data_IF_081330499267
#
_entry.id   IF_081330499267
#
_cell.length_a   1.000
_cell.length_b   1.000
_cell.length_c   1.000
_cell.angle_alpha   90.00
_cell.angle_beta   90.00
_cell.angle_gamma   90.00
#
_symmetry.space_group_name_H-M   'P 1'
#
loop_
_entity.id
_entity.type
_entity.pdbx_description
1 polymer ?
#
# COMPACT_ATOMS: atom_id res chain seq x y z
N UNK A 1 2.81 5.60 -29.88
CA UNK A 1 3.19 5.51 -29.05
C UNK A 1 1.49 6.21 -27.94
N UNK A 2 0.71 7.22 -28.37
CA UNK A 2 -0.35 7.68 -27.77
C UNK A 2 -1.46 6.46 -26.94
N UNK A 3 -1.92 5.46 -27.70
CA UNK A 3 -3.03 4.42 -27.18
C UNK A 3 -2.70 4.00 -26.20
N UNK A 4 -1.39 3.38 -25.72
CA UNK A 4 -1.25 2.27 -24.53
C UNK A 4 -1.43 3.49 -23.57
N UNK A 5 -0.87 4.67 -23.26
CA UNK A 5 -0.74 6.00 -22.11
C UNK A 5 -2.48 5.83 -22.16
N UNK A 6 -2.90 6.33 -23.18
CA UNK A 6 -4.28 6.36 -23.26
C UNK A 6 -5.21 5.36 -22.52
N UNK A 7 -4.99 4.02 -22.76
CA UNK A 7 -5.48 3.06 -22.41
C UNK A 7 -5.19 3.07 -20.98
N UNK A 8 -3.87 3.08 -20.13
CA UNK A 8 -3.55 2.65 -19.18
C UNK A 8 -4.52 3.80 -18.36
N UNK A 9 -4.64 4.93 -18.48
CA UNK A 9 -5.56 6.42 -17.70
C UNK A 9 -6.81 5.45 -17.48
N UNK A 10 -7.61 5.28 -18.99
CA UNK A 10 -8.67 4.69 -18.87
C UNK A 10 -9.04 4.18 -18.27
N UNK A 11 -8.33 2.84 -17.87
CA UNK A 11 -8.43 1.89 -17.33
C UNK A 11 -7.91 1.97 -15.58
N UNK A 12 -7.77 3.28 -15.16
CA UNK A 12 -6.90 3.33 -13.91
C UNK A 12 -8.21 2.56 -12.38
N UNK A 13 -9.60 2.86 -13.09
CA UNK A 13 -10.56 2.14 -12.12
C UNK A 13 -10.57 0.35 -11.64
N UNK A 14 -10.30 -0.43 -13.18
CA UNK A 14 -10.48 -1.68 -13.51
C UNK A 14 -8.81 -2.23 -12.54
N UNK A 15 -7.52 -1.31 -12.89
CA UNK A 15 -6.40 -1.88 -12.12
C UNK A 15 -7.00 -1.62 -10.45
N UNK A 16 -7.67 -0.78 -9.78
CA UNK A 16 -7.53 -0.78 -8.61
C UNK A 16 -8.85 -1.48 -8.12
N UNK A 17 -10.08 -1.88 -8.93
CA UNK A 17 -11.06 -3.34 -8.37
C UNK A 17 -9.70 -3.93 -8.63
N UNK A 18 -8.89 -4.61 -9.88
CA UNK A 18 -8.24 -5.92 -9.71
C UNK A 18 -6.80 -6.40 -8.23
N UNK A 19 -6.54 -4.70 -7.97
CA UNK A 19 -5.68 -4.61 -6.81
C UNK A 19 -6.74 -5.50 -5.34
N UNK A 20 -8.25 -4.48 -5.49
CA UNK A 20 -8.92 -4.53 -4.21
C UNK A 20 -9.23 -6.21 -3.94
N UNK A 21 -9.92 -6.73 -5.14
CA UNK A 21 -10.12 -8.37 -5.14
C UNK A 21 -8.87 -9.01 -5.30
N UNK A 22 -7.87 -8.68 -5.06
CA UNK A 22 -6.79 -9.36 -4.83
C UNK A 22 -6.39 -9.63 -3.12
N UNK A 23 -6.53 -8.51 -2.58
CA UNK A 23 -6.84 -8.37 -0.95
C UNK A 23 -7.98 -9.58 -0.46
N UNK A 24 -9.34 -9.19 -0.83
CA UNK A 24 -10.18 -9.73 -0.43
C UNK A 24 -10.49 -11.56 -0.30
N UNK A 25 -10.26 -12.37 -1.60
CA UNK A 25 -10.09 -13.95 -2.11
C UNK A 25 -8.71 -14.41 -1.07
N UNK A 26 -7.24 -13.78 -0.83
CA UNK A 26 -6.08 -14.29 -0.63
C UNK A 26 -5.09 -13.63 0.39
N UNK A 27 -5.95 -13.27 1.44
CA UNK A 27 -5.31 -12.65 2.85
C UNK A 27 -4.35 -12.30 2.70
N UNK A 28 -4.55 -10.99 2.27
CA UNK A 28 -3.38 -9.72 2.29
C UNK A 28 -3.94 -8.38 3.27
N UNK A 29 -3.16 -7.90 3.73
CA UNK A 29 -3.26 -6.86 4.44
C UNK A 29 -3.06 -5.44 4.22
N UNK A 30 -3.65 -4.55 3.79
CA UNK A 30 -3.48 -3.10 3.51
C UNK A 30 -2.79 -2.62 4.91
N UNK A 31 -1.90 -1.73 4.26
CA UNK A 31 -0.95 -1.07 5.30
C UNK A 31 -0.69 0.26 4.52
N UNK A 32 0.11 1.11 5.09
CA UNK A 32 0.42 2.55 4.81
C UNK A 32 -0.36 3.71 4.53
N UNK A 33 -0.38 4.51 3.32
CA UNK A 33 -0.81 5.85 3.39
C UNK A 33 -2.46 5.18 2.98
N UNK A 34 -3.03 4.10 2.18
CA UNK A 34 -4.58 4.01 2.06
C UNK A 34 -4.91 3.49 3.21
N UNK A 35 -4.05 2.37 4.10
CA UNK A 35 -4.68 2.32 5.41
C UNK A 35 -5.15 3.07 6.39
N UNK A 36 -4.21 3.87 5.85
CA UNK A 36 -4.58 5.21 7.34
C UNK A 36 -5.81 5.97 7.09
N UNK A 37 -5.45 6.68 5.71
CA UNK A 37 -7.01 7.36 5.17
C UNK A 37 -7.55 6.74 5.06
N UNK A 38 -7.79 5.11 4.89
CA UNK A 38 -9.36 4.62 5.28
C UNK A 38 -9.68 4.61 7.06
N UNK A 39 -9.05 5.11 7.93
CA UNK A 39 -9.11 5.34 8.75
C UNK A 39 -9.51 6.61 9.80
N UNK A 40 -8.74 7.40 9.07
CA UNK A 40 -8.41 8.89 9.49
C UNK A 40 -9.81 9.29 8.67
N UNK A 41 -10.44 10.91 9.35
CA UNK A 41 -11.27 11.55 8.73
C UNK A 41 -11.16 12.36 7.35
N UNK A 42 -11.92 12.22 6.11
CA UNK A 42 -11.45 13.01 5.05
C UNK A 42 -10.52 14.30 5.05
N UNK A 43 -10.66 15.11 6.03
CA UNK A 43 -9.75 15.94 6.40
C UNK A 43 -8.11 16.09 6.33
N UNK A 44 -8.01 15.05 7.10
CA UNK A 44 -6.87 14.19 7.35
C UNK A 44 -5.64 13.07 6.48
N UNK A 45 -6.90 12.70 5.22
CA UNK A 45 -6.77 12.14 4.25
C UNK A 45 -5.42 13.10 3.51
N UNK A 46 -4.13 11.86 3.12
CA UNK A 46 -3.17 12.42 2.01
C UNK A 46 -3.83 11.54 0.88
N UNK A 47 -3.03 12.41 -0.10
CA UNK A 47 -2.90 12.18 -1.80
C UNK A 47 -2.01 10.83 -2.03
N UNK A 48 -2.32 9.29 -1.71
CA UNK A 48 -1.23 8.43 -2.12
C UNK A 48 -1.90 7.61 -3.26
N UNK A 49 -1.05 6.84 -4.35
CA UNK A 49 -2.04 6.46 -5.88
C UNK A 49 -1.44 4.88 -5.58
N UNK A 50 -0.38 4.56 -5.07
CA UNK A 50 0.27 3.05 -4.52
C UNK A 50 -0.73 2.64 -3.17
N UNK A 51 -0.34 1.09 -3.52
CA UNK A 51 -0.92 0.22 -2.76
C UNK A 51 0.13 -0.75 -1.54
N UNK A 52 -0.10 -0.24 -0.26
CA UNK A 52 1.22 -1.03 0.71
C UNK A 52 0.40 -2.41 1.06
N UNK A 53 0.88 -3.72 0.81
CA UNK A 53 -0.31 -4.82 1.02
C UNK A 53 1.24 -5.74 1.16
N UNK A 54 0.64 -6.20 2.83
CA UNK A 54 1.48 -7.41 3.49
C UNK A 54 0.77 -8.77 3.33
N UNK A 55 1.85 -9.61 2.59
CA UNK A 55 1.27 -11.10 2.01
C UNK A 55 2.37 -12.03 2.64
N UNK A 56 1.69 -13.03 2.52
CA UNK A 56 2.76 -14.27 3.26
C UNK A 56 4.27 -14.64 2.02
N UNK A 57 3.86 -14.40 0.42
CA UNK A 57 4.07 -14.85 -0.28
C UNK A 57 4.38 -13.51 -1.69
N UNK A 58 5.31 -12.13 -1.23
CA UNK A 58 5.38 -11.12 -2.33
C UNK A 58 5.42 -11.76 -3.25
N UNK A 59 6.29 -12.14 -4.14
CA UNK A 59 6.96 -12.32 -5.44
C UNK A 59 5.55 -12.99 -6.21
N UNK A 60 5.25 -14.23 -5.69
CA UNK A 60 4.29 -14.65 -6.01
C UNK A 60 2.59 -14.12 -6.43
N UNK A 61 2.78 -13.06 -5.64
CA UNK A 61 1.69 -12.41 -5.07
C UNK A 61 1.14 -11.29 -6.33
N UNK A 62 2.88 -10.76 -6.61
CA UNK A 62 3.23 -9.85 -7.67
C UNK A 62 2.95 -10.28 -8.89
N UNK A 63 3.33 -11.57 -9.46
CA UNK A 63 3.19 -11.77 -10.58
C UNK A 63 1.60 -12.30 -11.06
N UNK A 64 1.16 -12.75 -9.72
CA UNK A 64 -0.23 -13.23 -10.19
C UNK A 64 -1.24 -12.00 -10.37
N UNK A 65 -0.67 -11.08 -10.06
CA UNK A 65 -1.48 -9.67 -10.18
C UNK A 65 -0.97 -8.66 -11.47
N UNK A 66 0.36 -9.08 -12.15
CA UNK A 66 0.65 -8.57 -13.38
C UNK A 66 0.04 -9.43 -14.22
N UNK A 67 0.08 -10.96 -14.41
CA UNK A 67 -0.46 -11.81 -15.16
C UNK A 67 -2.13 -11.49 -15.17
N UNK A 68 -2.88 -10.73 -14.46
CA UNK A 68 -4.05 -10.59 -14.16
C UNK A 68 -4.30 -9.77 -15.22
N UNK A 69 -3.12 -8.25 -15.05
CA UNK A 69 -3.14 -6.63 -15.35
C UNK A 69 -3.53 -6.84 -16.94
N UNK A 70 -1.91 -7.69 -17.32
CA UNK A 70 -1.91 -7.67 -18.78
C UNK A 70 -2.60 -9.12 -19.44
N UNK A 71 -3.75 -9.39 -19.08
CA UNK A 71 -4.79 -9.83 -19.64
C UNK A 71 -5.93 -9.19 -19.82
N UNK A 72 -6.09 -8.59 -18.41
CA UNK A 72 -7.19 -7.52 -18.57
C UNK A 72 -6.80 -6.25 -19.69
N UNK A 73 -5.74 -6.05 -19.86
CA UNK A 73 -5.07 -4.92 -21.21
C UNK A 73 -5.04 -5.34 -22.16
N UNK A 74 -4.53 -6.55 -22.22
CA UNK A 74 -4.42 -7.54 -23.30
C UNK A 74 -3.32 -7.25 -24.30
N UNK A 75 -2.18 -7.21 -23.70
CA UNK A 75 -0.51 -6.43 -23.70
C UNK A 75 -0.17 -6.73 -22.40
N UNK A 76 1.69 -6.27 -22.93
CA UNK A 76 2.54 -6.01 -21.70
C UNK A 76 2.38 -4.70 -21.05
N UNK A 77 1.95 -4.44 -19.99
CA UNK A 77 1.57 -3.22 -19.31
C UNK A 77 2.05 -3.10 -17.96
N UNK A 78 2.63 -4.17 -17.35
CA UNK A 78 3.21 -4.84 -16.14
C UNK A 78 4.05 -4.90 -16.23
N UNK A 79 4.98 -4.81 -15.31
CA UNK A 79 6.28 -5.84 -15.04
C UNK A 79 6.60 -5.87 -13.36
N UNK A 80 6.89 -7.07 -13.07
CA UNK A 80 7.46 -7.59 -11.46
C UNK A 80 8.85 -6.90 -11.42
N UNK A 81 9.22 -6.51 -10.17
CA UNK A 81 10.61 -5.56 -9.70
C UNK A 81 10.73 -6.11 -8.41
N UNK A 82 12.08 -6.64 -8.21
CA UNK A 82 12.22 -7.01 -7.01
C UNK A 82 12.49 -5.74 -5.94
N UNK A 83 12.00 -5.07 -4.84
CA UNK A 83 12.20 -4.09 -3.91
C UNK A 83 13.57 -4.04 -3.46
N UNK A 84 13.93 -2.66 -3.07
CA UNK A 84 15.27 -2.88 -2.60
C UNK A 84 15.54 -2.64 -0.92
N UNK A 85 14.47 -3.11 -0.53
CA UNK A 85 14.21 -3.46 1.21
C UNK A 85 15.45 -4.47 1.68
N UNK A 86 16.25 -3.78 2.46
CA UNK A 86 17.16 -4.99 3.42
C UNK A 86 16.30 -5.48 4.20
N UNK A 87 15.58 -5.34 5.08
CA UNK A 87 14.82 -5.69 5.84
C UNK A 87 13.49 -6.59 5.55
N UNK A 88 12.55 -6.22 4.69
CA UNK A 88 11.76 -6.90 4.57
C UNK A 88 11.52 -7.36 3.20
N UNK A 89 11.68 -8.92 2.50
CA UNK A 89 11.07 -8.97 1.36
C UNK A 89 9.97 -8.70 0.45
N UNK A 90 10.42 -7.72 -0.71
CA UNK A 90 9.04 -6.65 -1.37
C UNK A 90 9.61 -7.50 -2.42
N UNK A 91 8.16 -7.19 -3.45
CA UNK A 91 7.98 -7.49 -5.00
C UNK A 91 7.18 -6.35 -4.80
N UNK A 92 7.42 -5.54 -6.18
CA UNK A 92 6.64 -5.06 -7.06
C UNK A 92 6.23 -4.52 -7.97
N UNK A 93 4.86 -4.21 -8.54
CA UNK A 93 4.13 -4.31 -9.68
C UNK A 93 4.43 -3.00 -10.39
N UNK A 94 5.16 -3.13 -11.21
CA UNK A 94 5.28 -1.34 -12.52
C UNK A 94 4.29 -1.50 -12.91
N UNK A 95 4.05 -0.08 -13.78
CA UNK A 95 3.95 0.07 -14.53
C UNK A 95 4.83 0.14 -15.93
N UNK A 96 4.67 -0.28 -16.90
CA UNK A 96 5.58 0.10 -18.31
C UNK A 96 5.28 1.22 -19.03
N UNK A 97 4.43 1.71 -18.67
CA UNK A 97 3.75 2.96 -19.10
C UNK A 97 4.04 4.62 -18.48
N UNK A 98 4.23 4.35 -17.23
CA UNK A 98 4.70 5.41 -16.21
C UNK A 98 6.00 5.25 -15.21
N UNK A 99 6.16 3.92 -15.61
CA UNK A 99 7.47 3.07 -14.56
C UNK A 99 7.16 3.68 -13.39
N UNK A 100 6.01 3.89 -12.71
CA UNK A 100 5.85 3.47 -11.57
C UNK A 100 5.11 2.57 -10.81
N UNK A 101 5.54 2.50 -9.20
CA UNK A 101 4.99 1.59 -8.71
C UNK A 101 3.03 1.53 -8.35
N UNK A 102 2.39 0.60 -8.93
CA UNK A 102 1.17 0.37 -8.72
C UNK A 102 0.89 -0.26 -7.28
N UNK A 103 1.47 -1.22 -6.84
CA UNK A 103 1.71 -2.28 -5.42
C UNK A 103 2.88 -2.52 -5.11
N UNK A 104 2.77 -2.61 -3.82
CA UNK A 104 4.21 -3.18 -3.39
C UNK A 104 3.92 -4.01 -2.30
N UNK A 105 4.06 -5.16 -2.57
CA UNK A 105 3.82 -6.32 -1.56
C UNK A 105 4.93 -6.34 -0.99
N UNK A 106 4.76 -7.05 0.00
CA UNK A 106 5.77 -7.22 1.32
C UNK A 106 5.49 -8.25 2.49
N UNK A 107 6.34 -9.70 3.02
CA UNK A 107 6.19 -10.20 3.54
C UNK A 107 6.57 -9.30 4.87
N UNK A 108 5.23 -9.59 5.95
CA UNK A 108 5.53 -8.99 7.72
C UNK A 108 6.84 -9.66 7.82
N UNK A 109 7.36 -9.20 8.74
CA UNK A 109 8.15 -9.89 9.86
C UNK A 109 7.64 -10.07 11.36
N UNK A 110 6.53 -10.00 11.49
CA UNK A 110 5.73 -9.72 12.50
C UNK A 110 4.20 -10.06 12.39
N UNK A 111 3.58 -10.41 13.57
CA UNK A 111 2.38 -10.22 13.24
C UNK A 111 1.33 -8.54 13.32
N UNK A 112 0.75 -8.40 12.37
CA UNK A 112 0.17 -6.99 11.89
C UNK A 112 -1.45 -7.10 13.00
N UNK A 113 -1.83 -6.63 14.04
CA UNK A 113 -2.88 -5.93 13.94
C UNK A 113 -4.01 -5.46 13.21
N UNK A 114 -5.01 -5.96 12.79
CA UNK A 114 -5.71 -5.72 11.95
C UNK A 114 -7.30 -5.43 12.29
N UNK A 115 -7.65 -4.66 11.38
CA UNK A 115 -9.25 -4.64 11.71
C UNK A 115 -10.11 -4.66 10.19
N UNK A 116 -11.54 -5.11 9.77
CA UNK A 116 -12.26 -5.28 8.64
C UNK A 116 -12.31 -4.15 8.41
N UNK A 117 -12.36 -3.38 7.27
CA UNK A 117 -13.04 -2.00 6.66
C UNK A 117 -13.50 -2.46 5.72
N UNK A 118 -14.79 -2.41 5.11
CA UNK A 118 -15.24 -2.49 3.92
C UNK A 118 -14.87 -4.28 2.97
N UNK A 119 -14.97 -5.10 4.08
CA UNK A 119 -14.55 -6.41 3.71
C UNK A 119 -12.91 -6.34 3.61
N UNK A 120 -12.20 -5.65 3.78
CA UNK A 120 -11.10 -5.62 3.52
C UNK A 120 -9.74 -5.91 5.13
N UNK A 121 -8.95 -6.47 4.88
CA UNK A 121 -8.12 -6.58 6.63
C UNK A 121 -7.10 -4.98 6.17
N UNK A 122 -7.30 -4.14 7.22
CA UNK A 122 -6.33 -3.16 6.98
C UNK A 122 -5.54 -3.00 8.34
N UNK A 123 -3.76 -2.69 8.24
CA UNK A 123 -3.66 -2.23 9.41
C UNK A 123 -4.02 -1.49 10.62
N UNK A 124 -4.23 -1.70 11.71
CA UNK A 124 -4.71 -0.67 12.46
C UNK A 124 -3.83 0.74 12.73
N UNK A 125 -4.77 1.62 12.81
CA UNK A 125 -4.17 2.74 13.10
C UNK A 125 -2.90 3.13 14.69
N UNK A 126 -3.52 2.39 15.04
CA UNK A 126 -2.45 1.50 16.51
C UNK A 126 -0.84 1.42 16.21
N UNK A 127 -1.00 0.26 15.30
CA UNK A 127 -0.08 -0.47 14.79
C UNK A 127 1.09 0.49 14.33
N UNK A 128 0.49 1.15 13.11
CA UNK A 128 0.94 2.19 12.03
C UNK A 128 1.59 3.56 13.17
N UNK A 129 1.14 3.96 14.09
CA UNK A 129 1.53 4.64 15.12
C UNK A 129 2.89 4.11 16.12
N UNK A 130 2.40 3.01 16.61
CA UNK A 130 3.82 2.38 16.78
C UNK A 130 5.12 2.40 16.02
N UNK A 131 4.78 1.88 15.14
CA UNK A 131 5.97 2.04 14.12
C UNK A 131 6.56 2.92 13.31
N UNK A 132 5.62 3.98 13.24
CA UNK A 132 6.12 5.49 13.25
C UNK A 132 7.19 5.89 14.19
N UNK A 133 6.81 5.42 15.28
CA UNK A 133 7.67 6.06 16.47
C UNK A 133 9.19 5.35 16.79
N UNK A 134 8.87 3.73 16.42
CA UNK A 134 9.86 3.45 16.32
C UNK A 134 11.27 3.50 15.39
N UNK A 135 10.52 4.11 13.67
CA UNK A 135 11.11 4.28 12.99
C UNK A 135 12.02 5.47 13.32
N UNK A 136 11.05 6.57 14.18
CA UNK A 136 11.85 8.06 14.32
C UNK A 136 13.25 7.81 15.03
N UNK A 137 13.22 6.69 15.91
CA UNK A 137 14.60 6.18 16.72
C UNK A 137 15.55 5.44 16.15
N UNK A 138 15.03 4.89 15.07
CA UNK A 138 16.15 4.04 14.38
C UNK A 138 16.80 4.41 13.35
N UNK A 139 18.01 4.46 13.32
CA UNK A 139 18.96 5.88 11.99
C UNK A 139 18.73 5.10 10.96
N UNK A 140 18.75 3.73 10.20
CA UNK A 140 18.40 2.80 9.06
C UNK A 140 17.17 3.43 8.73
N UNK A 141 16.06 3.56 9.14
CA UNK A 141 15.52 4.24 8.74
C UNK A 141 14.78 5.41 8.23
N UNK A 142 16.14 6.79 8.51
CA UNK A 142 15.97 8.03 8.12
C UNK A 142 15.18 8.04 6.99
N UNK A 143 15.46 7.75 6.25
CA UNK A 143 14.65 7.93 5.02
C UNK A 143 12.80 7.69 5.37
N UNK A 144 12.71 6.93 6.31
CA UNK A 144 10.97 7.09 6.90
C UNK A 144 10.76 8.77 7.56
N UNK A 145 11.31 9.59 7.60
CA UNK A 145 11.09 10.40 9.08
C UNK A 145 9.86 11.37 8.50
N UNK A 146 10.28 11.95 7.37
CA UNK A 146 9.28 13.06 7.10
C UNK A 146 7.99 12.27 6.99
N UNK A 147 8.09 11.27 6.33
CA UNK A 147 6.26 9.86 6.29
C UNK A 147 5.95 10.18 7.79
N UNK A 148 6.64 9.18 8.55
CA UNK A 148 6.58 9.11 9.84
C UNK A 148 6.19 10.46 10.81
N UNK A 149 6.77 11.30 10.92
CA UNK A 149 5.88 12.66 11.47
C UNK A 149 4.92 13.23 10.90
N UNK A 150 4.56 13.15 9.41
CA UNK A 150 3.40 13.66 9.13
C UNK A 150 2.35 12.60 9.39
N UNK A 151 2.14 11.38 9.58
CA UNK A 151 1.31 10.30 9.96
C UNK A 151 0.92 10.72 11.43
N UNK A 152 2.40 10.75 12.35
CA UNK A 152 2.03 11.36 13.91
C UNK A 152 1.23 12.55 13.81
N UNK A 153 1.68 13.51 13.26
CA UNK A 153 1.06 15.25 12.94
C UNK A 153 -0.53 14.59 12.85
N UNK A 154 -0.71 13.77 12.18
CA UNK A 154 -2.35 13.49 11.65
C UNK A 154 -3.04 13.17 12.62
N UNK A 155 -2.20 11.57 12.80
CA UNK A 155 -3.11 10.90 14.26
C UNK A 155 -3.44 11.90 15.66
N UNK A 156 -2.15 12.36 16.12
CA UNK A 156 -2.64 13.56 17.02
C UNK A 156 -3.86 14.61 16.54
N UNK A 157 -3.62 15.07 15.73
CA UNK A 157 -5.11 16.13 15.59
C UNK A 157 -6.14 15.33 15.66
N UNK A 158 -6.20 13.36 14.76
CA UNK A 158 -7.23 12.57 14.98
C UNK A 158 -7.76 12.47 16.63
N UNK A 159 -6.59 12.11 17.60
CA UNK A 159 -6.74 11.80 18.85
C UNK A 159 -7.51 13.25 19.85
N UNK A 160 -7.03 14.50 19.29
CA UNK A 160 -7.91 15.03 20.38
C UNK A 160 -9.15 15.40 19.60
N UNK A 161 -9.66 15.57 18.02
CA UNK A 161 -10.96 15.71 18.16
C UNK A 161 -11.78 14.55 18.71
N UNK A 162 -11.29 13.03 18.71
CA UNK A 162 -11.77 11.95 19.42
C UNK A 162 -11.78 12.54 20.98
N UNK A 163 -11.13 13.45 21.64
CA UNK A 163 -11.11 13.43 23.09
C UNK A 163 -10.13 12.09 24.05
N UNK A 164 -9.76 11.01 22.92
CA UNK A 164 -9.40 9.89 22.95
C UNK A 164 -7.99 9.58 22.83
N UNK A 165 -6.70 8.50 23.33
CA UNK A 165 -5.59 8.25 22.42
C UNK A 165 -5.79 7.06 21.63
N UNK A 166 -4.88 6.74 20.84
CA UNK A 166 -5.17 5.12 20.05
C UNK A 166 -4.29 4.30 20.74
#
# INVERSE_FOLDING_TARGET
>A
MTNKRSKFERNQPAIRRSIISSLGRKGGILHGARAQNAQLPRFLEKKTKDYDIFVRMPEKRAIALENKLDKLFRGDFFRVKKGKSKILPVSKVISNVTDKSIVDFARPNRQVPTKVISGIKVATLRDQKQRALVNLTDPQARFRRDKDLDLLRRINVFEKIRGRRL
#
